data_IF_054386323962
#
_entry.id   IF_054386323962
#
_cell.length_a   1.000
_cell.length_b   1.000
_cell.length_c   1.000
_cell.angle_alpha   90.00
_cell.angle_beta   90.00
_cell.angle_gamma   90.00
#
_symmetry.space_group_name_H-M   'P 1'
#
loop_
_entity.id
_entity.type
_entity.pdbx_description
1 polymer ?
#
# COMPACT_ATOMS: atom_id res chain seq x y z
N UNK A 1 20.22 -5.15 10.13
CA UNK A 1 18.97 -3.95 9.72
C UNK A 1 19.12 -3.57 8.25
N UNK A 2 18.14 -3.41 7.00
CA UNK A 2 18.61 -3.14 5.67
C UNK A 2 19.18 -1.75 5.49
N UNK A 3 20.25 -1.59 5.38
CA UNK A 3 21.38 -0.43 5.34
C UNK A 3 21.34 0.29 3.85
N UNK A 4 20.32 0.38 2.88
CA UNK A 4 19.97 0.74 1.69
C UNK A 4 18.01 1.49 1.18
N UNK A 5 17.74 1.88 0.70
CA UNK A 5 16.34 1.42 -0.24
C UNK A 5 16.60 0.33 -0.75
N UNK A 6 17.06 -0.17 -1.53
CA UNK A 6 17.67 -1.23 -2.22
C UNK A 6 17.55 -2.59 -1.36
N UNK A 7 18.24 -2.65 -0.03
CA UNK A 7 17.83 -3.43 0.45
C UNK A 7 16.55 -3.64 1.00
N UNK A 8 15.75 -2.68 1.66
CA UNK A 8 15.00 -2.67 2.62
C UNK A 8 13.72 -3.17 1.15
N UNK A 9 13.81 -3.21 -0.01
CA UNK A 9 13.49 -3.64 -1.47
C UNK A 9 13.34 -5.07 -1.66
N UNK A 10 14.34 -5.50 -1.68
CA UNK A 10 14.79 -6.55 -1.87
C UNK A 10 14.48 -7.63 -0.91
N UNK A 11 14.75 -7.32 0.22
CA UNK A 11 14.73 -8.10 1.80
C UNK A 11 13.30 -7.82 2.31
N UNK A 12 12.89 -7.13 2.42
CA UNK A 12 11.58 -6.80 2.89
C UNK A 12 10.32 -7.21 1.91
N UNK A 13 10.21 -5.73 0.86
CA UNK A 13 9.38 -5.60 0.17
C UNK A 13 8.25 -6.74 -0.52
N UNK A 14 10.18 -6.76 -1.27
CA UNK A 14 9.95 -7.91 -2.33
C UNK A 14 9.00 -9.24 -2.08
N UNK A 15 9.64 -9.83 -0.98
CA UNK A 15 9.35 -11.35 -0.61
C UNK A 15 8.03 -10.69 0.36
N UNK A 16 7.15 -9.48 0.96
CA UNK A 16 6.16 -9.33 1.10
C UNK A 16 4.82 -9.66 0.22
N UNK A 17 5.22 -8.81 -0.93
CA UNK A 17 4.47 -8.58 -1.84
C UNK A 17 4.22 -10.27 -2.44
N UNK A 18 5.31 -11.03 -2.65
CA UNK A 18 5.74 -12.10 -3.11
C UNK A 18 4.28 -13.21 -2.34
N UNK A 19 4.73 -12.76 -1.13
CA UNK A 19 3.42 -13.58 -0.40
C UNK A 19 2.53 -13.16 -0.61
N UNK A 20 1.81 -11.99 -0.35
CA UNK A 20 0.45 -11.93 -0.99
C UNK A 20 0.22 -12.17 -2.35
N UNK A 21 0.82 -12.02 -3.72
CA UNK A 21 0.50 -12.53 -4.82
C UNK A 21 0.33 -14.43 -4.46
N UNK A 22 1.06 -14.60 -4.17
CA UNK A 22 0.68 -16.35 -3.60
C UNK A 22 -0.37 -16.88 -3.35
N UNK A 23 -1.09 -15.77 -2.25
CA UNK A 23 -2.84 -15.31 -1.81
C UNK A 23 -3.06 -14.33 -1.86
N UNK A 24 -3.85 -14.28 -3.09
CA UNK A 24 -4.47 -12.84 -3.31
C UNK A 24 -5.62 -12.23 -2.41
N UNK A 25 -6.30 -13.42 -1.55
CA UNK A 25 -7.43 -13.36 -0.70
C UNK A 25 -7.49 -13.30 0.69
N UNK A 26 -5.76 -13.43 0.77
CA UNK A 26 -5.37 -13.10 2.74
C UNK A 26 -4.80 -11.25 2.36
N UNK A 27 -6.06 -10.84 3.68
CA UNK A 27 -6.01 -9.82 3.91
C UNK A 27 -5.35 -9.16 4.33
N UNK A 28 -4.33 -10.05 5.32
CA UNK A 28 -3.43 -9.82 6.67
C UNK A 28 -2.40 -9.22 5.85
N UNK A 29 -2.21 -10.26 4.81
CA UNK A 29 -0.36 -10.00 3.92
C UNK A 29 -1.01 -8.52 2.50
N UNK A 30 -2.19 -8.90 2.53
CA UNK A 30 -2.57 -7.55 1.57
C UNK A 30 -1.57 -6.19 2.15
N UNK A 31 -2.53 -6.24 3.04
CA UNK A 31 -2.39 -5.18 3.93
C UNK A 31 -0.89 -4.54 4.55
N UNK A 32 -0.15 -5.80 4.63
CA UNK A 32 1.36 -5.74 4.75
C UNK A 32 1.97 -5.44 3.72
N UNK A 33 1.35 -5.62 2.42
CA UNK A 33 2.32 -5.63 1.37
C UNK A 33 1.59 -3.93 0.75
N UNK A 34 0.67 -3.44 1.27
CA UNK A 34 0.47 -1.95 0.80
C UNK A 34 1.59 -0.88 1.86
N UNK A 35 1.37 -1.58 3.27
CA UNK A 35 2.72 -0.65 4.01
C UNK A 35 3.52 -0.79 3.81
N UNK A 36 4.38 -1.80 3.45
CA UNK A 36 5.40 -1.80 3.01
C UNK A 36 5.95 -1.06 1.79
N UNK A 37 5.17 -1.28 0.83
CA UNK A 37 5.38 -0.45 -0.45
C UNK A 37 5.48 1.47 -0.18
N UNK A 38 4.50 1.84 1.07
CA UNK A 38 4.11 2.73 1.22
C UNK A 38 5.31 3.53 2.25
N UNK A 39 6.37 2.25 2.99
CA UNK A 39 7.36 2.77 3.95
C UNK A 39 8.54 2.68 2.73
N UNK A 40 8.64 1.98 1.47
CA UNK A 40 9.71 2.69 0.37
C UNK A 40 10.44 3.87 0.27
N UNK A 41 8.52 4.88 0.84
CA UNK A 41 8.97 6.43 0.22
C UNK A 41 9.94 6.64 1.59
N UNK A 42 9.89 6.31 2.89
CA UNK A 42 10.22 6.55 3.94
C UNK A 42 12.10 6.12 4.00
N UNK A 43 12.26 4.98 3.19
CA UNK A 43 13.77 4.13 3.12
C UNK A 43 14.28 5.10 2.42
N UNK A 44 14.00 5.62 1.31
CA UNK A 44 14.54 6.33 -0.10
C UNK A 44 14.91 7.92 0.40
N UNK A 45 13.38 8.28 1.21
CA UNK A 45 14.05 9.81 1.63
C UNK A 45 14.75 9.62 2.76
N UNK A 46 15.14 9.27 3.51
CA UNK A 46 16.47 9.02 4.47
C UNK A 46 17.71 8.52 4.18
N UNK A 47 18.01 7.74 2.82
CA UNK A 47 19.01 7.38 2.22
C UNK A 47 20.23 8.21 1.80
N UNK A 48 21.28 8.45 2.71
CA UNK A 48 22.46 8.24 2.87
C UNK A 48 22.19 10.07 3.42
N UNK A 49 21.34 10.44 3.77
CA UNK A 49 21.14 11.54 5.01
C UNK A 49 21.51 11.44 6.54
N UNK A 50 21.92 13.06 6.81
CA UNK A 50 22.10 12.82 8.31
C UNK A 50 20.55 12.51 9.04
N UNK A 51 20.96 12.28 10.15
CA UNK A 51 20.18 12.43 11.55
C UNK A 51 19.39 13.90 11.29
N UNK A 52 18.35 14.76 11.28
CA UNK A 52 17.81 15.56 11.30
C UNK A 52 16.35 15.96 12.28
N UNK A 53 16.22 17.06 12.09
CA UNK A 53 15.04 17.51 12.84
C UNK A 53 13.42 17.06 11.95
N UNK A 54 12.41 16.81 12.22
CA UNK A 54 11.22 16.18 11.59
C UNK A 54 10.21 17.32 10.59
N UNK A 55 10.59 18.29 10.50
CA UNK A 55 10.03 19.64 9.32
C UNK A 55 11.07 18.91 8.73
N UNK A 56 12.63 18.98 8.37
CA UNK A 56 13.18 18.79 7.38
C UNK A 56 12.71 17.03 6.74
N UNK A 57 13.06 16.40 7.57
CA UNK A 57 12.56 14.72 7.03
C UNK A 57 11.22 14.76 6.60
N UNK A 58 9.54 15.39 6.78
CA UNK A 58 8.78 15.44 6.41
C UNK A 58 9.06 16.16 4.94
N UNK A 59 9.66 17.38 4.92
CA UNK A 59 9.50 17.31 3.47
C UNK A 59 10.57 16.39 2.35
N UNK A 60 11.75 16.24 2.62
CA UNK A 60 12.07 15.11 1.72
C UNK A 60 11.31 13.68 1.66
N UNK A 61 10.45 13.43 2.39
CA UNK A 61 10.02 12.36 2.55
C UNK A 61 8.42 12.52 1.50
N UNK A 62 7.76 13.95 1.52
CA UNK A 62 6.92 14.32 0.71
C UNK A 62 7.65 14.60 -0.69
N UNK A 63 9.01 15.30 -0.84
CA UNK A 63 9.43 15.17 -2.47
C UNK A 63 9.70 13.46 -2.79
N UNK A 64 9.45 12.57 -1.68
CA UNK A 64 9.62 11.39 -2.67
C UNK A 64 8.38 10.63 -3.00
N UNK A 65 7.11 10.93 -1.90
CA UNK A 65 5.66 10.58 -2.22
C UNK A 65 5.81 11.31 -3.64
N UNK A 66 5.71 12.67 -3.73
CA UNK A 66 5.17 13.45 -4.95
C UNK A 66 5.54 13.24 -6.08
N UNK A 67 7.10 12.85 -6.50
CA UNK A 67 7.68 12.14 -7.36
C UNK A 67 6.96 11.24 -7.75
N UNK A 68 6.64 9.96 -6.63
CA UNK A 68 6.49 8.71 -6.66
C UNK A 68 4.82 8.83 -7.34
N UNK A 69 3.86 9.83 -6.68
CA UNK A 69 2.76 9.78 -7.83
C UNK A 69 2.54 10.61 -9.10
N UNK A 70 3.42 11.25 -9.49
CA UNK A 70 4.17 11.91 -10.33
C UNK A 70 3.94 10.28 -11.48
N UNK A 71 5.17 9.79 -11.34
CA UNK A 71 5.46 8.48 -12.25
C UNK A 71 4.30 7.70 -12.27
N UNK A 72 3.82 7.17 -10.60
CA UNK A 72 2.59 6.06 -10.61
C UNK A 72 1.58 7.01 -9.97
N UNK A 73 0.20 7.08 -10.00
CA UNK A 73 -0.79 7.64 -9.50
C UNK A 73 -1.35 6.21 -8.57
N UNK A 74 -1.05 5.40 -9.25
CA UNK A 74 -1.43 4.28 -8.42
C UNK A 74 -0.63 4.15 -6.89
N UNK A 75 -0.20 5.12 -6.92
CA UNK A 75 0.74 4.70 -5.38
C UNK A 75 -0.24 5.79 -4.58
N UNK A 76 -0.76 6.95 -4.94
CA UNK A 76 -2.02 7.30 -3.91
C UNK A 76 -3.17 5.92 -3.04
N UNK A 77 -3.45 4.96 -4.06
CA UNK A 77 -4.37 4.02 -3.65
C UNK A 77 -3.52 2.87 -2.89
N UNK A 78 -1.95 2.88 -2.59
CA UNK A 78 -1.27 2.34 -1.72
C UNK A 78 -1.34 3.12 -0.11
N UNK A 79 -1.04 4.38 -0.51
CA UNK A 79 -0.81 5.28 0.87
C UNK A 79 -2.25 5.12 1.07
N UNK A 80 -3.13 5.53 0.98
CA UNK A 80 -4.63 5.40 1.09
C UNK A 80 -4.76 4.12 1.94
N UNK A 81 -4.78 2.41 1.34
CA UNK A 81 -4.63 1.83 2.44
C UNK A 81 -3.58 1.53 3.54
N UNK A 82 -2.64 1.71 3.41
CA UNK A 82 -1.50 1.59 4.15
C UNK A 82 -1.71 2.85 5.81
N UNK A 83 -1.79 3.95 5.51
CA UNK A 83 -2.56 4.46 6.36
C UNK A 83 -4.31 4.28 6.85
N UNK A 84 -4.72 3.66 6.32
CA UNK A 84 -5.95 2.81 6.52
C UNK A 84 -5.59 1.74 7.58
N UNK A 85 -4.96 1.17 7.23
CA UNK A 85 -4.08 -0.07 7.95
C UNK A 85 -3.59 0.12 9.55
N UNK A 86 -3.47 1.39 9.16
CA UNK A 86 -2.03 1.97 10.32
C UNK A 86 -3.25 2.70 11.22
N UNK A 87 -3.99 3.64 10.91
CA UNK A 87 -4.87 4.65 12.05
C UNK A 87 -6.26 3.89 12.43
N UNK A 88 -6.92 2.26 11.87
CA UNK A 88 -8.52 2.35 12.04
C UNK A 88 -9.23 3.17 11.28
N UNK A 89 -8.69 4.50 11.12
CA UNK A 89 -9.96 5.69 10.80
C UNK A 89 -8.91 6.94 10.16
N UNK A 90 -8.92 7.36 8.75
CA UNK A 90 -8.35 8.28 8.25
C UNK A 90 -8.48 9.67 8.55
N UNK A 91 -8.29 10.19 9.64
CA UNK A 91 -8.43 11.71 9.43
C UNK A 91 -8.58 12.57 7.70
N UNK A 92 -9.97 13.05 7.41
CA UNK A 92 -10.34 13.54 6.37
C UNK A 92 -8.83 14.76 6.18
N UNK A 93 -7.93 15.17 5.23
CA UNK A 93 -7.25 15.91 5.12
C UNK A 93 -7.75 17.49 4.62
N UNK A 94 -7.32 18.22 6.17
CA UNK A 94 -8.43 19.77 6.14
C UNK A 94 -7.92 20.59 5.30
N UNK A 95 -6.68 20.74 4.33
CA UNK A 95 -5.75 20.93 3.39
C UNK A 95 -6.36 21.25 2.02
N UNK A 96 -6.35 22.09 1.31
CA UNK A 96 -6.49 21.78 -0.43
C UNK A 96 -5.52 21.49 -0.98
N UNK A 97 -4.09 21.42 -0.20
CA UNK A 97 -2.89 21.18 -1.08
C UNK A 97 -2.86 19.62 -1.05
N UNK A 98 -3.46 18.95 -0.29
CA UNK A 98 -3.30 17.23 -0.29
C UNK A 98 -4.34 16.51 -1.41
N UNK A 99 -4.16 15.40 -2.06
CA UNK A 99 -4.93 14.83 -2.93
C UNK A 99 -5.91 14.43 -2.03
N UNK A 100 -6.77 14.02 -3.07
CA UNK A 100 -8.52 13.68 -2.21
C UNK A 100 -8.25 12.25 -1.98
N UNK A 101 -8.43 11.52 -0.82
CA UNK A 101 -8.24 10.42 -0.43
C UNK A 101 -9.53 9.81 -0.58
N UNK A 102 -9.58 8.59 -1.79
CA UNK A 102 -10.54 7.58 -1.88
C UNK A 102 -10.87 6.64 -0.77
N UNK A 103 -9.98 6.23 -0.15
CA UNK A 103 -10.30 5.33 1.38
C UNK A 103 -10.27 5.99 2.27
N UNK A 104 -11.57 5.80 2.97
CA UNK A 104 -11.37 7.06 4.02
C UNK A 104 -11.15 6.28 5.43
N UNK A 105 -11.15 5.26 5.56
CA UNK A 105 -10.96 4.30 7.03
C UNK A 105 -10.86 2.17 6.18
N UNK A 106 -10.03 1.60 7.15
CA UNK A 106 -9.64 0.42 7.00
C UNK A 106 -10.60 -0.80 6.89
N UNK A 107 -11.90 -0.69 7.34
CA UNK A 107 -12.97 -1.36 7.02
C UNK A 107 -13.49 -1.33 5.80
N UNK A 108 -13.03 -0.61 4.57
CA UNK A 108 -13.64 -0.74 3.29
C UNK A 108 -12.55 -1.78 2.79
N UNK A 109 -11.35 -2.26 3.47
CA UNK A 109 -10.35 -2.86 2.31
C UNK A 109 -11.57 -4.18 3.02
N UNK A 110 -11.90 -5.28 2.35
CA UNK A 110 -12.82 -6.69 2.35
C UNK A 110 -12.36 -7.45 1.47
N UNK A 111 -12.30 -8.73 2.17
CA UNK A 111 -12.23 -10.00 0.99
C UNK A 111 -13.68 -10.20 0.37
N UNK A 112 -13.98 -10.77 -1.10
CA UNK A 112 -14.87 -11.11 -1.67
C UNK A 112 -15.95 -12.15 -0.49
N UNK A 113 -16.78 -11.78 0.49
CA UNK A 113 -17.43 -12.68 0.82
C UNK A 113 -18.30 -14.39 0.15
N UNK A 114 -17.56 -15.15 0.89
CA UNK A 114 -18.29 -16.18 -0.27
C UNK A 114 -19.34 -16.34 -0.55
N UNK A 115 -20.06 -16.92 -1.42
CA UNK A 115 -21.24 -17.31 -1.59
C UNK A 115 -21.81 -18.28 -0.69
N UNK A 116 -23.02 -17.87 0.69
CA UNK A 116 -23.41 -18.65 1.45
C UNK A 116 -22.78 -18.66 2.90
N UNK A 117 -21.70 -17.79 3.43
CA UNK A 117 -21.76 -17.47 4.31
C UNK A 117 -20.23 -18.65 4.69
N UNK A 118 -20.13 -19.87 4.43
CA UNK A 118 -19.00 -20.56 4.44
C UNK A 118 -17.90 -19.34 4.53
N UNK A 119 -16.69 -20.38 5.40
CA UNK A 119 -15.36 -20.15 5.47
C UNK A 119 -14.62 -20.84 4.48
N UNK A 120 -14.56 -19.67 3.27
CA UNK A 120 -13.72 -20.60 2.54
C UNK A 120 -12.04 -21.03 2.31
N UNK A 121 -12.30 -22.30 2.30
CA UNK A 121 -11.12 -22.93 2.79
C UNK A 121 -11.04 -23.99 2.55
N UNK A 122 -12.00 -24.95 1.74
CA UNK A 122 -12.45 -26.22 1.26
C UNK A 122 -13.25 -26.37 -0.28
N UNK A 123 -12.74 -25.95 -0.93
CA UNK A 123 -13.42 -26.07 -2.13
C UNK A 123 -12.94 -25.17 -3.73
N UNK A 124 -13.01 -26.30 -4.71
CA UNK A 124 -12.79 -25.51 -6.04
C UNK A 124 -13.08 -24.10 -6.82
N UNK A 125 -13.51 -23.15 -5.68
CA UNK A 125 -13.84 -22.00 -6.10
C UNK A 125 -12.71 -20.95 -5.45
N UNK A 126 -11.92 -21.56 -4.54
CA UNK A 126 -10.79 -20.17 -4.51
C UNK A 126 -10.25 -19.37 -5.51
N UNK A 127 -10.27 -19.43 -6.13
CA UNK A 127 -9.53 -18.76 -7.16
C UNK A 127 -10.17 -17.32 -7.87
N UNK A 128 -11.18 -17.29 -7.48
CA UNK A 128 -12.11 -15.85 -7.24
C UNK A 128 -12.08 -14.92 -6.52
N UNK A 129 -11.19 -15.74 -5.04
CA UNK A 129 -10.92 -14.57 -4.09
C UNK A 129 -10.14 -13.58 -3.87
N UNK A 130 -10.42 -12.35 -4.35
CA UNK A 130 -9.14 -11.34 -3.90
C UNK A 130 -9.78 -10.55 -3.22
N UNK A 131 -8.38 -9.66 -2.24
CA UNK A 131 -8.46 -8.25 -1.44
C UNK A 131 -9.12 -7.43 -2.24
N UNK A 132 -10.42 -6.50 -1.93
CA UNK A 132 -10.85 -5.80 -2.69
C UNK A 132 -11.19 -4.37 -1.72
N UNK A 133 -11.09 -2.92 -2.35
CA UNK A 133 -11.53 -1.83 -1.28
C UNK A 133 -12.18 -1.32 -2.12
N UNK A 134 -13.33 -1.21 -1.06
CA UNK A 134 -14.51 0.48 -1.28
C UNK A 134 -14.15 1.70 -1.32
N UNK A 135 -14.26 2.38 -2.69
CA UNK A 135 -13.70 3.68 -3.06
C UNK A 135 -15.31 5.04 -2.40
N UNK A 136 -14.73 5.90 -1.90
CA UNK A 136 -15.54 6.77 -2.01
C UNK A 136 -17.51 7.12 -2.69
N UNK A 137 -16.90 6.50 -4.00
CA UNK A 137 -17.89 6.72 -5.30
C UNK A 137 -18.70 5.23 -5.25
N UNK A 138 -18.60 4.27 -3.88
CA UNK A 138 -18.57 2.90 -3.77
C UNK A 138 -18.90 2.13 -4.81
N UNK A 139 -17.68 2.27 -5.51
CA UNK A 139 -16.84 1.21 -6.48
C UNK A 139 -15.65 0.57 -5.64
N UNK A 140 -15.64 -0.92 -6.23
CA UNK A 140 -14.67 -1.76 -5.91
C UNK A 140 -13.35 -1.87 -6.62
N UNK A 141 -12.09 -1.55 -5.74
CA UNK A 141 -10.91 -1.93 -6.99
C UNK A 141 -10.18 -3.21 -6.24
N UNK A 142 -9.46 -3.98 -7.32
CA UNK A 142 -8.74 -5.48 -6.21
C UNK A 142 -7.48 -4.54 -5.81
N UNK A 143 -6.64 -4.86 -5.06
CA UNK A 143 -5.90 -4.49 -4.32
C UNK A 143 -4.44 -4.99 -4.87
N UNK A 144 -4.90 -6.27 -5.77
CA UNK A 144 -2.96 -7.09 -6.34
C UNK A 144 -2.68 -6.24 -7.53
N UNK A 145 -3.39 -5.63 -8.45
CA UNK A 145 -2.84 -4.99 -9.21
C UNK A 145 -1.81 -3.83 -8.76
N UNK A 146 -2.79 -2.83 -8.16
CA UNK A 146 -1.97 -1.89 -7.74
C UNK A 146 -0.43 -2.28 -6.65
N UNK A 147 -0.96 -3.39 -6.27
CA UNK A 147 0.33 -3.72 -5.24
C UNK A 147 1.86 -4.16 -6.62
N UNK A 148 1.11 -4.62 -7.73
CA UNK A 148 2.43 -5.26 -8.70
C UNK A 148 2.74 -3.86 -9.04
N UNK A 149 1.75 -3.33 -9.58
CA UNK A 149 2.02 -1.75 -10.10
C UNK A 149 3.68 -0.81 -9.56
N UNK A 150 3.12 -1.10 -8.02
CA UNK A 150 3.74 -0.08 -7.57
C UNK A 150 5.00 -0.06 -7.10
N UNK A 151 5.24 -1.90 -7.37
CA UNK A 151 6.17 -2.94 -6.66
C UNK A 151 7.13 -2.47 -8.37
N UNK A 152 6.41 -2.95 -9.24
CA UNK A 152 7.62 -2.40 -10.40
C UNK A 152 7.86 -1.22 -10.95
N UNK A 153 7.07 -0.51 -10.13
CA UNK A 153 7.92 0.81 -10.33
C UNK A 153 9.26 1.18 -9.46
N UNK A 154 8.76 0.90 -8.86
CA UNK A 154 10.29 0.75 -7.44
C UNK A 154 11.18 0.03 -7.75
N UNK A 155 11.07 -1.02 -8.39
CA UNK A 155 12.12 -1.60 -8.98
C UNK A 155 12.67 -0.99 -10.55
N UNK A 156 12.30 -0.10 -11.07
CA UNK A 156 12.93 0.79 -11.95
C UNK A 156 13.43 1.99 -11.53
N UNK A 157 12.69 2.64 -10.29
CA UNK A 157 13.49 3.62 -9.52
C UNK A 157 15.18 3.64 -8.82
N UNK A 158 14.74 2.29 -8.70
CA UNK A 158 15.94 1.88 -7.57
C UNK A 158 17.17 1.04 -8.27
#
# INVERSE_FOLDING_TARGET
>A
MPSSAKDFLTLMVEPTVAEFAQSPHDLRRGLLAAIVLNHMADHLAQEGQPPTDRSTMNQRLDAVRNEMLEICPGFQFIQDIADAAKHAKLFVPKSPSKPVREVPTSDRVTTTLGLFHASFGEGGFAEAAEVFVTLNDGTTKPLLPAVKLVLETWRTKL
#
